data_IF_849604810205
#
_entry.id   IF_849604810205
#
_cell.length_a   1.000
_cell.length_b   1.000
_cell.length_c   1.000
_cell.angle_alpha   90.00
_cell.angle_beta   90.00
_cell.angle_gamma   90.00
#
_symmetry.space_group_name_H-M   'P 1'
#
loop_
_entity.id
_entity.type
_entity.pdbx_description
1 polymer ?
#
# COMPACT_ATOMS: atom_id res chain seq x y z
N UNK A 1 13.48 -8.34 -14.70
CA UNK A 1 13.15 -8.68 -13.23
C UNK A 1 11.53 -8.97 -13.33
N UNK A 2 11.32 -10.25 -12.84
CA UNK A 2 9.80 -10.83 -13.53
C UNK A 2 8.63 -10.48 -12.18
N UNK A 3 7.76 -9.82 -12.31
CA UNK A 3 6.57 -10.16 -10.72
C UNK A 3 6.15 -10.88 -10.52
N UNK A 4 6.53 -12.40 -10.84
CA UNK A 4 5.75 -13.81 -10.95
C UNK A 4 6.74 -14.02 -9.88
N UNK A 5 8.23 -13.68 -10.17
CA UNK A 5 9.33 -14.52 -9.62
C UNK A 5 9.42 -13.74 -7.92
N UNK A 6 9.04 -12.20 -7.89
CA UNK A 6 9.10 -11.65 -7.01
C UNK A 6 8.25 -11.98 -6.07
N UNK A 7 7.12 -11.98 -6.64
CA UNK A 7 5.45 -12.61 -5.63
C UNK A 7 6.08 -13.99 -5.02
N UNK A 8 6.53 -14.96 -5.21
CA UNK A 8 7.23 -15.93 -5.20
C UNK A 8 7.98 -16.21 -3.77
N UNK A 9 9.37 -15.09 -3.93
CA UNK A 9 9.95 -15.22 -3.52
C UNK A 9 9.20 -14.44 -1.90
N UNK A 10 8.38 -13.42 -2.22
CA UNK A 10 7.82 -12.73 -1.39
C UNK A 10 7.21 -13.59 -0.18
N UNK A 11 6.50 -14.32 -0.78
CA UNK A 11 5.67 -14.77 -0.18
C UNK A 11 6.30 -16.62 1.01
N UNK A 12 7.62 -16.71 0.23
CA UNK A 12 8.36 -17.87 0.70
C UNK A 12 9.15 -16.88 2.06
N UNK A 13 9.39 -15.50 2.19
CA UNK A 13 9.60 -14.86 3.02
C UNK A 13 9.00 -14.18 4.05
N UNK A 14 7.92 -14.16 3.61
CA UNK A 14 6.23 -13.11 4.36
C UNK A 14 6.58 -13.78 5.67
N UNK A 15 7.09 -14.64 6.27
CA UNK A 15 6.82 -15.15 7.65
C UNK A 15 7.73 -14.61 8.56
N UNK A 16 8.64 -14.00 7.63
CA UNK A 16 9.57 -13.65 8.66
C UNK A 16 10.27 -12.01 8.93
N UNK A 17 8.87 -11.49 8.23
CA UNK A 17 8.95 -10.22 7.84
C UNK A 17 7.89 -9.60 8.77
N UNK A 18 7.86 -8.27 9.84
CA UNK A 18 7.30 -7.42 10.51
C UNK A 18 5.90 -6.84 9.58
N UNK A 19 4.87 -7.14 9.88
CA UNK A 19 3.41 -7.20 9.25
C UNK A 19 3.65 -6.00 8.21
N UNK A 20 4.27 -4.79 8.49
CA UNK A 20 3.85 -3.60 8.17
C UNK A 20 5.18 -3.79 7.02
N UNK A 21 6.04 -4.50 7.04
CA UNK A 21 6.53 -4.39 5.29
C UNK A 21 6.31 -5.39 4.74
N UNK A 22 5.88 -6.47 4.92
CA UNK A 22 4.54 -7.32 4.10
C UNK A 22 3.92 -6.46 3.55
N UNK A 23 3.13 -5.82 4.10
CA UNK A 23 2.10 -4.98 3.15
C UNK A 23 2.58 -4.02 2.51
N UNK A 24 3.34 -3.33 2.91
CA UNK A 24 4.54 -2.42 1.50
C UNK A 24 4.61 -3.34 -0.04
N UNK A 25 5.25 -4.52 0.49
CA UNK A 25 6.07 -5.06 -0.35
C UNK A 25 4.89 -5.52 -1.67
N UNK A 26 3.41 -6.22 -0.83
CA UNK A 26 2.68 -6.45 -1.97
C UNK A 26 1.81 -5.23 -2.37
N UNK A 27 2.16 -4.41 -2.02
CA UNK A 27 1.25 -2.68 -2.77
C UNK A 27 2.53 -2.28 -3.47
N UNK A 28 3.64 -2.45 -3.27
CA UNK A 28 5.07 -2.17 -4.18
C UNK A 28 4.69 -3.42 -5.45
N UNK A 29 4.23 -4.49 -5.26
CA UNK A 29 4.29 -5.64 -6.25
C UNK A 29 3.03 -5.13 -7.30
N UNK A 30 2.12 -4.75 -6.51
CA UNK A 30 0.58 -4.50 -7.18
C UNK A 30 0.82 -3.53 -8.05
N UNK A 31 2.06 -2.43 -8.03
CA UNK A 31 2.04 -1.02 -8.48
C UNK A 31 3.21 -1.36 -9.69
N UNK A 32 4.10 -2.66 -9.63
CA UNK A 32 4.83 -3.07 -10.28
C UNK A 32 4.43 -3.97 -11.49
N UNK A 33 3.28 -4.53 -11.22
CA UNK A 33 2.57 -5.47 -12.31
C UNK A 33 1.83 -4.58 -13.18
N UNK A 34 1.33 -3.20 -12.48
CA UNK A 34 0.86 -2.31 -13.39
C UNK A 34 1.83 -1.84 -13.98
N UNK A 35 2.49 -1.28 -13.92
CA UNK A 35 4.01 -0.86 -14.87
C UNK A 35 4.41 -2.01 -16.08
N UNK A 36 3.96 -3.38 -15.81
CA UNK A 36 4.40 -4.50 -16.65
C UNK A 36 3.22 -4.22 -17.77
N UNK A 37 2.10 -3.95 -17.58
CA UNK A 37 0.91 -3.74 -18.35
C UNK A 37 1.09 -2.51 -18.89
N UNK A 38 2.07 -1.45 -18.92
CA UNK A 38 1.78 -0.01 -19.67
C UNK A 38 3.44 0.11 -20.01
N UNK A 39 3.86 -1.21 -20.98
CA UNK A 39 5.08 -1.10 -22.14
C UNK A 39 4.81 -0.03 -23.37
N UNK A 40 3.58 -0.20 -23.54
CA UNK A 40 3.16 0.76 -24.47
C UNK A 40 3.40 2.09 -24.62
N UNK A 41 3.63 2.90 -22.76
CA UNK A 41 3.73 4.03 -22.67
C UNK A 41 4.61 4.14 -21.68
N UNK A 42 5.91 4.58 -22.07
CA UNK A 42 7.51 4.53 -20.53
C UNK A 42 6.79 5.66 -19.84
N UNK A 43 6.31 6.85 -20.14
CA UNK A 43 5.57 7.83 -19.06
C UNK A 43 4.79 6.95 -18.00
N UNK A 44 3.81 6.59 -18.26
CA UNK A 44 3.16 5.87 -17.58
C UNK A 44 3.73 4.69 -16.66
N UNK A 45 4.47 3.53 -17.55
CA UNK A 45 5.75 2.35 -17.18
C UNK A 45 6.19 3.49 -15.63
N UNK A 46 7.02 4.54 -15.98
CA UNK A 46 7.70 5.20 -15.07
C UNK A 46 7.28 6.03 -13.76
N UNK A 47 5.83 5.98 -14.18
CA UNK A 47 5.25 6.61 -12.77
C UNK A 47 4.71 5.45 -12.13
N UNK A 48 3.97 4.45 -12.54
CA UNK A 48 3.89 3.11 -11.67
C UNK A 48 5.47 2.21 -11.24
N UNK A 49 6.02 3.07 -11.73
CA UNK A 49 7.43 2.70 -10.85
C UNK A 49 8.05 3.25 -9.92
N UNK A 50 7.95 4.63 -10.04
CA UNK A 50 7.52 5.09 -8.69
C UNK A 50 7.04 5.56 -7.39
N UNK A 51 5.85 4.97 -8.50
CA UNK A 51 5.36 4.81 -6.82
C UNK A 51 5.01 3.12 -6.29
N UNK A 52 5.19 2.68 -7.02
CA UNK A 52 5.84 1.37 -6.31
C UNK A 52 6.56 1.50 -5.94
N UNK A 53 8.49 2.27 -6.08
CA UNK A 53 8.96 2.70 -5.23
C UNK A 53 8.71 3.30 -3.73
N UNK A 54 7.81 4.00 -3.96
CA UNK A 54 7.52 5.03 -2.65
C UNK A 54 6.71 4.48 -1.76
N UNK A 55 5.95 3.46 -2.51
CA UNK A 55 5.17 1.87 -1.69
C UNK A 55 6.14 1.29 -0.38
N UNK A 56 7.24 0.97 -1.39
CA UNK A 56 8.21 0.25 -0.36
C UNK A 56 9.12 0.93 0.73
N UNK A 57 9.46 2.38 -0.04
CA UNK A 57 10.51 3.54 0.94
C UNK A 57 10.08 4.26 1.66
N UNK A 58 8.51 4.78 1.31
CA UNK A 58 7.66 5.83 2.48
C UNK A 58 7.64 5.41 3.47
N UNK A 59 8.23 4.68 4.77
CA UNK A 59 7.83 3.92 6.09
C UNK A 59 7.72 5.10 6.71
N UNK A 60 8.95 6.61 6.60
CA UNK A 60 9.01 7.91 7.47
C UNK A 60 7.56 8.33 7.44
N UNK A 61 6.82 8.20 6.12
CA UNK A 61 5.62 9.23 6.14
C UNK A 61 4.55 8.96 6.53
N UNK A 62 3.95 7.17 6.49
CA UNK A 62 2.56 6.61 6.84
C UNK A 62 2.79 7.53 8.73
N UNK A 63 3.25 7.08 9.43
CA UNK A 63 3.28 7.30 11.27
C UNK A 63 2.46 8.51 10.68
N UNK A 64 2.44 9.70 9.86
CA UNK A 64 1.89 10.92 10.09
C UNK A 64 0.37 11.23 9.97
N UNK A 65 -0.20 9.75 9.28
CA UNK A 65 -1.86 10.02 8.49
C UNK A 65 -2.16 9.26 9.71
N UNK A 66 -1.90 8.70 10.73
CA UNK A 66 -2.53 7.86 11.68
C UNK A 66 -3.67 8.69 12.59
N UNK A 67 -3.08 9.60 13.16
CA UNK A 67 -3.60 10.80 13.62
C UNK A 67 -5.16 11.39 12.82
N UNK A 68 -5.17 11.76 11.90
CA UNK A 68 -6.52 12.03 11.06
C UNK A 68 -7.55 10.88 10.41
N UNK A 69 -6.83 9.86 10.49
CA UNK A 69 -7.85 8.73 10.15
C UNK A 69 -8.80 8.08 11.38
N UNK A 70 -8.33 8.14 12.69
CA UNK A 70 -8.79 8.13 13.67
C UNK A 70 -9.60 9.03 14.43
N UNK A 71 -9.54 10.54 13.59
CA UNK A 71 -10.70 11.68 13.62
C UNK A 71 -11.85 11.23 13.22
N UNK A 72 -11.78 10.93 11.93
CA UNK A 72 -12.61 9.53 11.01
C UNK A 72 -14.03 8.90 11.40
N UNK A 73 -13.22 8.05 11.98
CA UNK A 73 -13.61 6.99 12.53
C UNK A 73 -14.28 7.00 13.75
N UNK A 74 -13.93 7.72 14.74
CA UNK A 74 -14.17 8.61 16.30
C UNK A 74 -15.45 9.34 15.91
N UNK A 75 -15.86 9.83 15.14
CA UNK A 75 -17.05 10.62 14.85
C UNK A 75 -18.46 10.10 14.07
N UNK A 76 -17.99 9.10 13.69
CA UNK A 76 -19.09 8.44 13.29
C UNK A 76 -19.37 7.44 14.29
N UNK A 77 -19.30 6.99 15.28
CA UNK A 77 -19.75 6.49 16.68
C UNK A 77 -20.95 7.72 17.75
N UNK A 78 -20.28 8.99 17.42
CA UNK A 78 -21.26 9.99 17.97
C UNK A 78 -22.32 10.08 17.45
N UNK A 79 -22.80 9.96 16.59
CA UNK A 79 -23.76 10.22 15.66
C UNK A 79 -25.19 9.40 15.66
N UNK A 80 -25.13 7.93 16.08
CA UNK A 80 -25.81 6.91 16.25
C UNK A 80 -26.77 6.72 17.78
N UNK A 81 -26.24 7.90 18.61
CA UNK A 81 -26.89 7.72 20.43
C UNK A 81 -28.10 9.11 20.32
N UNK A 82 -28.15 9.60 19.10
CA UNK A 82 -29.14 10.91 19.35
C UNK A 82 -30.34 10.91 18.75
N UNK A 83 -30.97 9.40 18.54
CA UNK A 83 -32.52 9.52 18.29
C UNK A 83 -33.41 8.50 18.74
N UNK A 84 -33.63 8.36 20.00
CA UNK A 84 -33.96 7.53 20.71
C UNK A 84 -34.59 8.39 21.94
N UNK A 85 -35.59 9.64 22.20
CA UNK A 85 -36.88 9.95 22.79
C UNK A 85 -38.32 10.85 21.85
#
# INVERSE_FOLDING_TARGET
>A
MDYNLLKLRHRAERAHYPHHVSLRVDQTLSWFYRSESCQNNPDGQFIFLWVAFNAAYAEDLACLNVSEAATFWGESDRQTSTHHF
#
